data_IF_590467536326
#
_entry.id   IF_590467536326
#
_cell.length_a   1.000
_cell.length_b   1.000
_cell.length_c   1.000
_cell.angle_alpha   90.00
_cell.angle_beta   90.00
_cell.angle_gamma   90.00
#
_symmetry.space_group_name_H-M   'P 1'
#
loop_
_entity.id
_entity.type
_entity.pdbx_description
1 polymer ?
#
# COMPACT_ATOMS: atom_id res chain seq x y z
N UNK A 1 -6.16 6.19 -31.69
CA UNK A 1 -5.63 6.05 -30.61
C UNK A 1 -3.73 5.80 -30.80
N UNK A 2 -3.23 6.27 -29.74
CA UNK A 2 -1.75 6.28 -29.41
C UNK A 2 -1.52 5.00 -29.56
N UNK A 3 -0.64 4.28 -30.36
CA UNK A 3 -0.38 2.75 -30.37
C UNK A 3 0.40 2.64 -29.06
N UNK A 4 1.10 3.38 -28.10
CA UNK A 4 2.01 2.98 -26.90
C UNK A 4 1.38 4.70 -26.00
N UNK A 5 1.32 4.24 -24.30
CA UNK A 5 0.77 4.69 -23.96
C UNK A 5 1.70 4.69 -22.82
N UNK A 6 2.02 6.11 -22.37
CA UNK A 6 3.14 6.88 -21.08
C UNK A 6 2.34 6.39 -19.84
N UNK A 7 3.06 5.96 -18.74
CA UNK A 7 2.60 5.75 -17.28
C UNK A 7 3.87 6.77 -16.44
N UNK A 8 3.49 7.36 -15.61
CA UNK A 8 4.74 8.17 -14.96
C UNK A 8 3.74 8.07 -13.53
N UNK A 9 4.95 7.30 -12.90
CA UNK A 9 4.52 6.67 -11.46
C UNK A 9 5.51 7.67 -10.53
N UNK A 10 4.59 7.94 -9.12
CA UNK A 10 4.85 8.37 -8.46
C UNK A 10 4.66 7.58 -6.62
N UNK A 11 5.91 7.75 -6.11
CA UNK A 11 5.90 7.35 -4.99
C UNK A 11 5.36 8.91 -4.38
N UNK A 12 4.05 8.60 -3.72
CA UNK A 12 2.95 9.75 -3.07
C UNK A 12 3.21 10.05 -1.93
N UNK A 13 3.52 9.15 -1.04
CA UNK A 13 4.19 9.56 0.79
C UNK A 13 5.22 10.47 0.57
N UNK A 14 6.60 10.17 -0.27
CA UNK A 14 7.52 10.81 0.14
C UNK A 14 7.62 12.11 -1.07
N UNK A 15 7.03 12.00 -2.35
CA UNK A 15 6.90 12.87 -3.63
C UNK A 15 5.98 14.12 -2.87
N UNK A 16 5.17 14.11 -1.79
CA UNK A 16 4.57 15.04 -1.51
C UNK A 16 5.16 16.42 -0.21
N UNK A 17 6.49 15.73 0.20
CA UNK A 17 7.10 16.55 1.15
C UNK A 17 7.99 17.40 0.09
N UNK A 18 8.37 17.48 -1.43
CA UNK A 18 8.71 18.45 -2.09
C UNK A 18 7.61 19.59 -2.19
N UNK A 19 6.55 19.60 -1.69
CA UNK A 19 5.80 20.63 -1.99
C UNK A 19 5.75 21.69 -0.25
N UNK A 20 5.57 20.52 0.75
CA UNK A 20 6.13 21.07 2.63
C UNK A 20 6.10 19.94 2.93
N UNK A 21 6.42 19.81 4.60
CA UNK A 21 6.40 19.19 5.15
C UNK A 21 5.22 18.43 5.33
N UNK A 22 4.09 18.78 5.40
CA UNK A 22 2.61 18.43 5.75
C UNK A 22 1.87 18.82 4.40
N UNK A 23 2.63 18.33 3.02
CA UNK A 23 1.55 18.55 1.92
C UNK A 23 0.82 17.73 1.73
N UNK A 24 -0.70 17.77 1.81
CA UNK A 24 -1.35 16.88 0.87
C UNK A 24 -1.64 16.45 -0.83
N UNK A 25 -1.92 16.23 -1.34
CA UNK A 25 -2.49 15.90 -3.10
C UNK A 25 -2.58 17.24 -3.33
N UNK A 26 -4.15 18.08 -2.54
CA UNK A 26 -4.40 19.03 -2.70
C UNK A 26 -3.40 20.43 -2.99
N UNK A 27 -2.41 20.43 -2.15
CA UNK A 27 -1.28 21.29 -2.15
C UNK A 27 -0.37 21.46 -3.83
N UNK A 28 -0.43 20.36 -4.46
CA UNK A 28 0.37 20.35 -5.54
C UNK A 28 0.10 21.41 -6.98
N UNK A 29 0.46 21.77 -7.09
CA UNK A 29 -0.37 23.00 -8.17
C UNK A 29 -0.62 22.46 -9.41
N UNK A 30 -2.01 22.84 -9.92
CA UNK A 30 -2.09 22.54 -10.84
C UNK A 30 -0.90 22.07 -12.06
N UNK A 31 -0.51 23.43 -12.21
CA UNK A 31 0.71 23.61 -13.23
C UNK A 31 1.74 22.28 -12.82
N UNK A 32 1.93 21.12 -12.41
CA UNK A 32 2.68 20.33 -12.20
C UNK A 32 2.20 18.95 -13.16
N UNK A 33 0.55 19.12 -13.25
CA UNK A 33 0.21 17.89 -13.86
C UNK A 33 -0.07 18.31 -14.96
N UNK A 34 -0.36 19.55 -15.29
CA UNK A 34 -0.57 19.87 -17.05
C UNK A 34 1.07 19.87 -17.28
N UNK A 35 2.01 20.47 -17.22
CA UNK A 35 3.24 20.18 -17.40
C UNK A 35 3.81 18.06 -18.07
N UNK A 36 2.91 17.09 -16.85
CA UNK A 36 3.19 16.13 -17.33
C UNK A 36 2.48 15.74 -18.55
N UNK A 37 0.70 16.75 -18.38
CA UNK A 37 0.13 16.20 -20.13
C UNK A 37 1.02 16.76 -21.03
N UNK A 38 1.59 17.80 -20.81
CA UNK A 38 2.39 18.71 -21.85
C UNK A 38 4.03 17.67 -22.70
N UNK A 39 4.27 17.11 -21.80
CA UNK A 39 5.38 15.99 -21.60
C UNK A 39 4.55 14.67 -22.11
N UNK A 40 3.39 14.43 -22.58
CA UNK A 40 2.75 13.77 -23.36
C UNK A 40 2.43 12.23 -22.80
N UNK A 41 2.30 12.45 -20.99
CA UNK A 41 1.50 11.17 -20.21
C UNK A 41 0.63 10.96 -20.76
N UNK A 42 -0.09 9.49 -20.59
CA UNK A 42 -1.32 9.47 -20.77
C UNK A 42 -2.07 8.93 -19.19
N UNK A 43 -0.80 8.54 -18.11
CA UNK A 43 -1.38 8.04 -17.00
C UNK A 43 -0.38 8.82 -16.01
N UNK A 44 -1.16 9.01 -14.46
CA UNK A 44 -0.34 9.09 -13.28
C UNK A 44 -0.50 7.72 -12.73
N UNK A 45 0.19 7.25 -11.84
CA UNK A 45 0.05 6.22 -11.06
C UNK A 45 0.57 6.87 -9.58
N UNK A 46 -0.57 7.12 -9.05
CA UNK A 46 0.12 7.36 -7.89
C UNK A 46 -0.04 5.71 -6.76
N UNK A 47 1.29 5.61 -6.36
CA UNK A 47 1.60 4.66 -5.92
C UNK A 47 1.29 4.74 -3.84
N UNK A 48 1.05 3.76 -3.26
CA UNK A 48 1.22 4.40 -1.63
C UNK A 48 0.24 5.26 -1.33
N UNK A 49 -0.80 5.24 -1.66
CA UNK A 49 -1.68 5.74 -1.63
C UNK A 49 -3.40 5.46 -0.29
N UNK A 50 -2.67 4.30 0.14
CA UNK A 50 -3.73 3.36 0.64
C UNK A 50 -3.05 3.81 2.47
N UNK A 51 -4.11 3.70 3.56
CA UNK A 51 -3.64 4.23 4.73
C UNK A 51 -2.78 2.47 5.29
N UNK A 52 -1.62 2.95 6.02
CA UNK A 52 -0.91 2.15 6.84
C UNK A 52 -0.66 1.81 8.08
N UNK A 53 -0.45 1.18 9.07
CA UNK A 53 -0.41 0.90 10.22
C UNK A 53 1.34 1.66 10.78
N UNK A 54 1.38 3.15 11.33
CA UNK A 54 2.88 3.20 12.11
C UNK A 54 3.09 2.26 12.91
N UNK A 55 2.46 1.19 13.17
CA UNK A 55 3.04 0.54 14.49
C UNK A 55 3.68 -0.37 14.05
N UNK A 56 3.41 -1.05 12.73
CA UNK A 56 4.26 -2.09 12.08
C UNK A 56 5.85 -1.53 12.07
N UNK A 57 6.47 -0.82 11.79
CA UNK A 57 7.55 0.38 11.17
C UNK A 57 8.07 -0.13 12.47
N UNK A 58 8.19 -0.26 13.50
CA UNK A 58 9.10 -0.18 14.27
C UNK A 58 9.45 -1.71 14.81
N UNK A 59 8.11 -2.64 14.77
CA UNK A 59 8.44 -4.09 14.57
C UNK A 59 9.17 -5.09 13.48
N UNK A 60 9.20 -4.75 12.53
CA UNK A 60 9.05 -5.17 11.24
C UNK A 60 10.11 -4.38 10.13
N UNK A 61 10.62 -3.43 10.56
CA UNK A 61 11.53 -2.07 9.19
C UNK A 61 12.70 -1.63 9.62
N UNK A 62 12.96 -2.32 10.46
CA UNK A 62 14.08 -2.08 11.05
C UNK A 62 15.04 -3.30 11.03
N UNK A 63 14.93 -4.51 10.48
CA UNK A 63 15.60 -5.73 10.35
C UNK A 63 17.23 -5.31 9.85
N UNK A 64 18.47 -5.86 10.21
CA UNK A 64 19.58 -5.51 10.06
C UNK A 64 19.82 -5.00 8.53
N UNK A 65 19.02 -6.04 7.84
CA UNK A 65 19.28 -5.69 6.55
C UNK A 65 18.95 -4.55 5.46
N UNK A 66 17.90 -4.52 6.46
CA UNK A 66 16.81 -3.43 6.07
C UNK A 66 17.62 -2.06 5.99
N UNK A 67 18.58 -2.24 7.58
CA UNK A 67 19.15 -0.84 7.92
C UNK A 67 20.27 -0.55 6.87
N UNK A 68 20.77 -1.61 6.51
CA UNK A 68 21.83 -2.00 5.61
C UNK A 68 21.32 -1.29 4.80
N UNK A 69 20.74 -1.24 3.64
CA UNK A 69 20.09 -0.61 2.44
C UNK A 69 19.51 0.67 2.82
N UNK A 70 18.76 1.20 4.03
CA UNK A 70 18.66 2.89 4.08
C UNK A 70 19.51 3.30 4.56
N UNK A 71 21.25 3.01 4.89
CA UNK A 71 22.27 3.54 5.09
C UNK A 71 22.81 3.48 3.49
N UNK A 72 22.88 2.81 2.83
CA UNK A 72 23.28 2.60 1.25
C UNK A 72 22.46 3.87 0.35
N UNK A 73 20.92 4.07 0.82
CA UNK A 73 20.09 5.17 0.15
C UNK A 73 19.83 6.60 0.50
N UNK A 74 20.02 6.69 1.75
CA UNK A 74 19.66 8.13 2.84
C UNK A 74 21.20 7.67 3.52
N UNK A 75 22.25 8.39 3.45
CA UNK A 75 23.29 8.53 4.51
C UNK A 75 22.75 9.16 5.46
N UNK A 76 23.21 9.15 6.97
CA UNK A 76 22.76 9.31 7.96
C UNK A 76 21.26 9.37 8.33
N UNK A 77 20.41 8.62 7.77
CA UNK A 77 18.80 8.17 8.34
C UNK A 77 18.70 8.30 9.60
N UNK A 78 17.55 8.81 10.01
CA UNK A 78 17.09 8.63 11.42
C UNK A 78 15.77 7.86 10.68
N UNK A 79 15.11 7.09 12.21
CA UNK A 79 13.80 6.41 12.06
C UNK A 79 13.03 7.35 11.80
N UNK A 80 12.39 8.80 11.83
CA UNK A 80 11.47 9.23 10.94
C UNK A 80 11.66 9.19 9.48
N UNK A 81 12.58 8.81 8.64
CA UNK A 81 12.90 8.60 7.32
C UNK A 81 11.64 7.23 6.78
N UNK A 82 11.78 6.37 7.82
CA UNK A 82 11.28 4.82 8.26
C UNK A 82 9.80 4.62 7.60
N UNK A 83 8.91 5.33 6.60
CA UNK A 83 7.79 4.83 6.72
C UNK A 83 7.19 3.67 6.16
N UNK A 84 7.40 2.80 6.34
CA UNK A 84 7.22 1.64 6.51
C UNK A 84 6.66 1.28 4.56
N UNK A 85 6.62 0.08 4.26
CA UNK A 85 6.00 -0.77 2.78
C UNK A 85 4.50 0.09 2.33
N UNK A 86 4.67 1.03 1.23
CA UNK A 86 3.22 1.44 0.66
C UNK A 86 2.21 0.37 0.58
N UNK A 87 2.51 -1.16 0.59
CA UNK A 87 1.73 -2.60 0.45
C UNK A 87 1.64 -2.81 1.45
N UNK A 88 2.02 -2.50 2.49
CA UNK A 88 1.62 -2.94 3.99
C UNK A 88 0.14 -2.30 4.35
N UNK A 89 -0.64 -2.62 3.95
CA UNK A 89 -2.16 -1.68 4.04
C UNK A 89 -2.98 -1.81 5.09
N UNK A 90 -3.14 -1.20 6.17
CA UNK A 90 -4.53 -1.59 7.01
C UNK A 90 -5.92 -1.17 6.53
N UNK A 91 -6.10 -0.55 5.39
CA UNK A 91 -7.35 -0.50 4.51
C UNK A 91 -7.26 -0.41 3.52
N UNK A 92 -8.46 -0.41 2.83
CA UNK A 92 -8.21 0.48 1.73
C UNK A 92 -8.87 1.95 1.46
N UNK A 93 -8.71 2.63 2.65
CA UNK A 93 -9.40 3.91 2.96
C UNK A 93 -7.65 4.71 2.31
N UNK A 94 -8.33 5.86 2.14
CA UNK A 94 -7.10 7.02 1.94
C UNK A 94 -5.98 7.24 2.48
N UNK A 95 -4.76 7.60 3.04
CA UNK A 95 -3.86 7.57 4.13
C UNK A 95 -4.22 9.45 4.13
N UNK A 96 -4.46 9.43 5.50
CA UNK A 96 -4.46 10.86 6.08
C UNK A 96 -3.44 11.80 5.70
N UNK A 97 -2.12 11.15 5.69
CA UNK A 97 -1.11 11.93 5.14
C UNK A 97 -0.98 12.66 3.71
N UNK A 98 -1.96 11.82 2.70
CA UNK A 98 -1.91 12.22 1.40
C UNK A 98 -4.01 13.30 1.32
N UNK A 99 -4.35 13.05 2.45
CA UNK A 99 -5.66 13.62 1.94
C UNK A 99 -7.11 12.96 2.56
N UNK A 100 -8.09 13.18 1.93
CA UNK A 100 -9.40 12.84 1.84
C UNK A 100 -9.72 11.83 0.48
N UNK A 101 -10.64 10.82 0.71
CA UNK A 101 -11.12 10.51 -0.91
C UNK A 101 -11.69 11.50 -1.72
N UNK A 102 -12.41 12.65 -0.86
CA UNK A 102 -12.86 13.69 -1.95
C UNK A 102 -11.83 14.68 -2.73
N UNK A 103 -10.68 14.45 -2.11
CA UNK A 103 -9.36 15.30 -2.44
C UNK A 103 -8.96 14.29 -3.89
N UNK A 104 -8.90 13.39 -3.75
CA UNK A 104 -8.49 12.31 -4.50
C UNK A 104 -9.33 12.38 -5.83
N UNK A 105 -10.64 12.34 -5.77
CA UNK A 105 -12.35 12.02 -6.53
C UNK A 105 -11.66 13.55 -7.46
N UNK A 106 -11.70 14.68 -6.87
CA UNK A 106 -11.41 16.09 -7.47
C UNK A 106 -10.08 16.13 -8.12
N UNK A 107 -9.06 15.10 -7.64
CA UNK A 107 -7.75 14.90 -8.47
C UNK A 107 -7.74 14.62 -9.80
N UNK A 108 -8.79 13.41 -9.45
CA UNK A 108 -8.79 12.26 -10.91
C UNK A 108 -9.92 13.07 -12.06
N UNK A 109 -10.76 14.10 -11.33
CA UNK A 109 -11.64 14.67 -12.27
C UNK A 109 -10.68 15.58 -13.26
N UNK A 110 -9.80 16.15 -12.20
CA UNK A 110 -8.95 17.14 -12.56
C UNK A 110 -8.00 16.66 -13.25
N UNK A 111 -7.13 15.84 -13.90
CA UNK A 111 -6.22 14.59 -14.59
C UNK A 111 -6.97 14.33 -16.25
N UNK A 112 -8.22 13.66 -15.61
CA UNK A 112 -9.35 13.87 -16.95
C UNK A 112 -9.66 14.73 -17.29
N UNK A 113 -9.53 15.69 -17.34
CA UNK A 113 -10.13 17.01 -17.60
C UNK A 113 -8.75 17.46 -18.39
N UNK A 114 -7.60 16.86 -18.35
CA UNK A 114 -6.57 17.52 -19.23
C UNK A 114 -6.10 16.39 -19.73
N UNK A 115 -6.69 15.38 -19.95
CA UNK A 115 -6.34 14.21 -20.73
C UNK A 115 -5.20 12.95 -20.09
N UNK A 116 -5.12 13.09 -18.90
CA UNK A 116 -4.23 12.11 -18.04
C UNK A 116 -5.07 11.12 -17.59
N UNK A 117 -5.38 9.96 -16.91
CA UNK A 117 -6.46 9.09 -16.42
C UNK A 117 -4.99 8.72 -15.15
N UNK A 118 -6.02 8.51 -14.09
CA UNK A 118 -5.54 8.17 -12.60
C UNK A 118 -5.52 5.99 -12.54
N UNK A 119 -4.51 5.80 -11.94
CA UNK A 119 -3.69 4.59 -11.84
C UNK A 119 -3.43 4.60 -10.29
N UNK A 120 -4.08 3.35 -9.32
CA UNK A 120 -4.01 3.25 -8.17
C UNK A 120 -3.73 1.86 -7.78
N UNK A 121 -2.59 1.40 -6.69
CA UNK A 121 -2.42 0.11 -6.14
C UNK A 121 -3.91 -0.43 -5.63
N UNK A 122 -3.39 -1.96 -6.14
CA UNK A 122 -4.45 -2.74 -6.13
C UNK A 122 -3.35 -4.02 -5.07
N UNK A 123 -3.41 -4.34 -3.90
CA UNK A 123 -2.68 -5.60 -2.71
C UNK A 123 -3.48 -6.59 -3.25
N UNK A 124 -3.42 -7.10 -3.88
CA UNK A 124 -4.54 -8.77 -4.06
C UNK A 124 -3.54 -9.78 -3.05
N UNK A 125 -2.52 -9.71 -2.49
CA UNK A 125 -1.91 -10.52 -1.62
C UNK A 125 -2.29 -11.15 -0.32
N UNK A 126 -1.83 -9.66 0.27
CA UNK A 126 -2.00 -9.49 1.56
C UNK A 126 -2.32 -8.03 2.15
N UNK A 127 -2.69 -7.92 3.47
CA UNK A 127 -2.63 -6.94 4.08
C UNK A 127 -1.44 -6.53 5.18
N UNK A 128 -1.30 -5.49 6.08
CA UNK A 128 -0.43 -5.62 6.90
C UNK A 128 -0.53 -6.42 8.38
N UNK A 129 0.22 -7.26 8.90
CA UNK A 129 -0.21 -7.76 10.00
C UNK A 129 -0.62 -6.71 11.25
N UNK A 130 -0.81 -6.06 11.15
CA UNK A 130 -1.70 -5.08 12.01
C UNK A 130 -2.84 -4.39 11.52
N UNK A 131 -3.65 -4.79 10.37
CA UNK A 131 -4.65 -4.46 10.13
C UNK A 131 -5.70 -4.66 10.89
N UNK A 132 -6.60 -4.13 10.91
CA UNK A 132 -7.70 -4.28 11.67
C UNK A 132 -8.89 -4.95 11.23
N UNK A 133 -8.63 -6.02 9.87
CA UNK A 133 -8.97 -6.69 9.11
C UNK A 133 -9.20 -8.02 9.79
N UNK A 134 -7.65 -8.08 10.52
CA UNK A 134 -8.04 -9.28 11.48
C UNK A 134 -8.39 -9.28 12.01
N UNK A 135 -8.81 -8.00 13.10
CA UNK A 135 -9.58 -8.11 14.40
C UNK A 135 -11.17 -8.63 13.60
N UNK A 136 -11.68 -7.99 13.20
CA UNK A 136 -12.96 -8.03 12.52
C UNK A 136 -13.39 -9.30 11.72
N UNK A 137 -12.24 -9.47 10.67
CA UNK A 137 -12.98 -10.59 10.17
C UNK A 137 -11.82 -11.52 9.38
N UNK A 138 -11.19 -12.38 10.79
CA UNK A 138 -9.99 -13.31 10.45
C UNK A 138 -10.05 -14.29 9.99
N UNK A 139 -11.30 -14.87 9.52
CA UNK A 139 -11.58 -15.61 8.25
C UNK A 139 -10.80 -15.40 6.99
N UNK A 140 -10.84 -13.91 6.46
CA UNK A 140 -10.37 -13.46 5.51
C UNK A 140 -8.59 -14.16 4.81
N UNK A 141 -7.77 -14.41 6.43
CA UNK A 141 -6.38 -14.50 6.36
C UNK A 141 -6.40 -16.14 6.09
N UNK A 142 -4.90 -16.11 6.10
CA UNK A 142 -4.53 -17.73 5.79
C UNK A 142 -3.96 -18.08 7.28
N UNK A 143 -5.01 -19.35 7.60
CA UNK A 143 -4.72 -19.27 9.63
C UNK A 143 -3.40 -20.07 9.33
N UNK A 144 -2.99 -21.00 10.37
CA UNK A 144 -1.60 -21.59 10.48
C UNK A 144 -1.83 -22.71 11.86
N UNK A 145 -1.72 -23.33 12.14
CA UNK A 145 -1.09 -24.09 13.44
C UNK A 145 0.03 -23.94 13.99
N UNK A 146 0.23 -24.21 15.37
CA UNK A 146 1.43 -24.14 16.50
C UNK A 146 2.78 -25.22 15.36
N UNK A 147 2.51 -26.02 15.11
CA UNK A 147 3.48 -27.28 14.53
C UNK A 147 4.01 -26.39 13.66
N UNK A 148 3.23 -25.41 12.79
CA UNK A 148 3.48 -24.37 11.63
C UNK A 148 4.40 -23.59 12.32
N UNK A 149 4.04 -22.82 13.38
CA UNK A 149 4.45 -21.74 13.56
C UNK A 149 6.47 -22.48 14.80
N UNK A 150 6.28 -23.69 15.29
CA UNK A 150 7.38 -24.36 15.99
C UNK A 150 8.56 -24.54 14.35
N UNK A 151 7.75 -25.19 13.54
CA UNK A 151 8.96 -25.36 12.16
C UNK A 151 9.41 -24.22 11.26
N UNK A 152 8.86 -23.19 11.41
CA UNK A 152 8.81 -21.99 10.92
C UNK A 152 8.62 -20.73 11.05
N UNK A 153 9.54 -20.09 12.23
CA UNK A 153 8.75 -18.67 12.75
C UNK A 153 8.93 -17.45 12.09
N UNK A 154 9.91 -17.55 10.85
CA UNK A 154 9.67 -16.35 9.66
C UNK A 154 8.59 -16.57 9.39
N UNK A 155 7.67 -17.14 8.40
CA UNK A 155 6.68 -17.57 8.05
C UNK A 155 5.19 -17.75 8.40
N UNK A 156 5.57 -17.75 9.48
CA UNK A 156 4.05 -18.01 10.06
C UNK A 156 4.40 -16.65 11.97
N UNK A 157 3.14 -16.31 12.11
CA UNK A 157 3.07 -15.54 13.65
C UNK A 157 1.82 -15.83 14.32
N UNK A 158 1.88 -15.12 15.53
CA UNK A 158 0.43 -15.66 16.72
C UNK A 158 0.23 -13.65 16.11
N UNK A 159 -1.21 -13.63 16.27
CA UNK A 159 -1.64 -12.11 15.80
C UNK A 159 -2.06 -11.55 17.65
N UNK A 160 -1.44 -10.47 17.33
CA UNK A 160 -2.10 -9.46 18.20
C UNK A 160 -3.19 -9.10 19.02
N UNK A 161 -3.95 -9.85 17.75
CA UNK A 161 -5.40 -9.09 17.87
C UNK A 161 -6.35 -11.03 18.41
N UNK A 162 -5.38 -11.67 18.34
CA UNK A 162 -6.26 -13.13 18.74
C UNK A 162 -5.12 -13.73 19.12
N UNK A 163 -4.71 -14.10 20.34
CA UNK A 163 -2.98 -14.44 20.93
C UNK A 163 -3.66 -16.13 20.96
N UNK A 164 -4.82 -16.69 20.15
CA UNK A 164 -4.91 -18.16 19.57
C UNK A 164 -4.71 -18.46 18.38
N UNK A 165 -4.80 -17.62 17.22
CA UNK A 165 -4.85 -17.48 15.99
C UNK A 165 -3.56 -17.21 15.84
N UNK A 166 -2.71 -18.36 14.84
CA UNK A 166 -1.77 -18.11 13.82
C UNK A 166 -2.31 -18.11 12.56
N UNK A 167 -1.34 -16.96 11.88
CA UNK A 167 -1.05 -16.62 10.84
C UNK A 167 -0.03 -16.69 9.83
N UNK A 168 0.13 -16.69 8.39
CA UNK A 168 0.95 -16.51 7.63
C UNK A 168 1.40 -15.32 7.34
N UNK A 169 2.45 -14.99 6.98
CA UNK A 169 2.80 -13.82 6.37
C UNK A 169 2.62 -14.12 4.78
N UNK A 170 2.34 -13.00 4.13
CA UNK A 170 2.32 -12.74 2.87
C UNK A 170 3.37 -13.04 2.34
N UNK A 171 3.44 -13.67 0.72
CA UNK A 171 4.60 -14.33 0.31
C UNK A 171 4.28 -13.97 -1.13
N UNK A 172 5.81 -14.29 -2.28
CA UNK A 172 5.60 -14.62 -3.63
C UNK A 172 6.45 -15.64 -3.39
N UNK A 173 6.29 -16.95 -4.59
CA UNK A 173 6.40 -18.38 -5.09
C UNK A 173 8.20 -17.90 -4.77
N UNK A 174 8.90 -17.28 -5.37
CA UNK A 174 10.25 -16.91 -5.30
C UNK A 174 10.75 -16.41 -4.05
N UNK A 175 10.61 -15.40 -3.44
CA UNK A 175 10.87 -14.82 -2.32
C UNK A 175 10.51 -15.08 -0.58
N UNK A 176 11.32 -15.02 0.27
CA UNK A 176 10.87 -14.90 1.54
C UNK A 176 9.63 -14.11 2.22
N UNK A 177 9.08 -14.53 3.11
CA UNK A 177 7.18 -13.79 3.63
C UNK A 177 8.06 -12.68 4.38
N UNK A 178 7.01 -11.87 3.54
CA UNK A 178 7.16 -10.19 3.91
C UNK A 178 6.16 -10.36 5.68
N UNK A 179 7.56 -9.57 6.39
CA UNK A 179 7.28 -10.46 7.90
C UNK A 179 6.08 -8.88 8.10
N UNK A 180 6.25 -7.84 7.25
CA UNK A 180 4.88 -6.62 7.94
C UNK A 180 3.75 -6.94 7.24
N UNK A 181 3.13 -8.41 6.77
CA UNK A 181 2.25 -8.58 5.97
C UNK A 181 1.74 -9.82 6.42
N UNK A 182 0.07 -9.84 6.31
CA UNK A 182 -0.50 -11.05 7.13
C UNK A 182 -1.46 -11.88 5.34
N UNK A 183 -0.69 -13.17 4.92
CA UNK A 183 -1.43 -13.19 3.85
C UNK A 183 -2.75 -13.75 3.55
N UNK A 184 -3.80 -13.10 2.49
CA UNK A 184 -5.36 -13.07 2.32
C UNK A 184 -5.31 -14.99 1.90
N UNK A 185 -6.64 -15.04 2.08
CA UNK A 185 -6.57 -16.64 2.20
C UNK A 185 -7.80 -17.00 1.05
N UNK A 186 -7.44 -16.81 0.09
CA UNK A 186 -8.58 -17.12 -1.38
C UNK A 186 -9.09 -18.20 -1.80
N UNK A 187 -8.97 -19.60 -1.17
CA UNK A 187 -9.58 -20.92 -1.16
C UNK A 187 -10.91 -20.14 -0.46
N UNK A 188 -10.77 -19.57 0.91
CA UNK A 188 -12.35 -19.29 1.47
C UNK A 188 -13.05 -18.00 0.16
N UNK A 189 -14.41 -18.29 0.76
CA UNK A 189 -15.63 -17.64 -0.68
C UNK A 189 -15.66 -16.23 0.13
N UNK A 190 -15.28 -16.02 1.21
CA UNK A 190 -15.54 -14.52 1.76
C UNK A 190 -14.56 -13.91 1.33
N UNK A 191 -13.49 -14.01 0.92
CA UNK A 191 -12.45 -13.44 0.88
C UNK A 191 -12.34 -13.38 -0.32
N UNK A 192 -12.64 -13.80 -1.39
CA UNK A 192 -13.16 -13.30 -2.87
C UNK A 192 -14.24 -12.38 -3.15
N UNK A 193 -15.07 -12.95 -2.32
CA UNK A 193 -16.14 -11.98 -2.26
C UNK A 193 -15.27 -10.51 -1.71
N UNK A 194 -15.20 -10.10 -0.43
CA UNK A 194 -14.32 -9.09 -0.05
C UNK A 194 -13.66 -8.50 -0.90
N UNK A 195 -12.70 -9.13 -1.99
CA UNK A 195 -11.76 -8.44 -2.66
C UNK A 195 -12.41 -8.13 -3.99
N UNK A 196 -13.67 -8.48 -4.26
CA UNK A 196 -14.05 -8.39 -5.46
C UNK A 196 -14.72 -7.57 -5.33
N UNK A 197 -15.48 -6.71 -4.60
CA UNK A 197 -16.40 -5.67 -3.58
C UNK A 197 -16.08 -4.55 -3.67
N UNK A 198 -14.00 -4.90 -3.04
CA UNK A 198 -13.37 -3.51 -3.11
C UNK A 198 -13.08 -3.37 -4.19
N UNK A 199 -12.70 -4.29 -5.35
CA UNK A 199 -11.70 -3.70 -6.54
C UNK A 199 -13.08 -2.96 -7.38
N UNK A 200 -13.87 -3.62 -7.09
CA UNK A 200 -15.43 -3.01 -8.05
C UNK A 200 -15.78 -1.45 -7.20
N UNK A 201 -15.40 -1.38 -5.92
CA UNK A 201 -15.45 0.42 -5.08
C UNK A 201 -14.44 1.24 -5.75
N UNK A 202 -13.35 0.39 -5.80
CA UNK A 202 -11.95 1.18 -6.17
C UNK A 202 -11.99 1.73 -7.68
N UNK A 203 -12.64 1.28 -8.72
CA UNK A 203 -13.04 1.74 -9.65
C UNK A 203 -13.66 2.87 -9.78
N UNK A 204 -14.15 3.20 -8.90
CA UNK A 204 -14.71 4.57 -8.92
C UNK A 204 -13.88 5.93 -8.45
N UNK A 205 -12.73 5.82 -7.65
CA UNK A 205 -11.40 6.20 -7.09
C UNK A 205 -10.47 6.58 -8.26
N UNK A 206 -10.57 5.66 -9.66
CA UNK A 206 -9.78 5.60 -10.48
C UNK A 206 -9.91 5.22 -12.03
N UNK A 207 -8.85 5.24 -12.82
CA UNK A 207 -9.34 4.94 -13.86
C UNK A 207 -8.62 3.25 -14.54
N UNK A 208 -8.03 3.24 -13.92
CA UNK A 208 -6.75 1.97 -13.66
C UNK A 208 -5.85 1.46 -12.00
#
# INVERSE_FOLDING_TARGET
MKKNKNIYEINTRVWLKRFSNNATIKDVPKEYWKNLAELGMDYVWLMGVWKTNESVIREYCFEPDLIGEYNKALKDFKEDDVIGSPYSIDSYEINPIIGTENDLLELKEFLNSIGIKLILDFVSNHFSVHSSLINSNPELFLQANEQFLQRNSHTYFKSKFHNDIIFAHGRDPFFPAWQDTVQLNYFNSSTRKFMIDTLTRLTNLCDG
#
